data_IF_126275984469
#
_entry.id   IF_126275984469
#
_cell.length_a   1.000
_cell.length_b   1.000
_cell.length_c   1.000
_cell.angle_alpha   90.00
_cell.angle_beta   90.00
_cell.angle_gamma   90.00
#
_symmetry.space_group_name_H-M   'P 1'
#
loop_
_entity.id
_entity.type
_entity.pdbx_description
1 polymer ?
#
# COMPACT_ATOMS: atom_id res chain seq x y z
N UNK A 1 1.51 -8.99 -0.28
CA UNK A 1 1.99 -7.77 -1.13
C UNK A 1 1.51 -8.04 -2.50
N UNK A 2 0.90 -7.09 -2.90
CA UNK A 2 0.43 -7.63 -4.76
C UNK A 2 1.43 -7.14 -5.69
N UNK A 3 1.99 -7.89 -6.90
CA UNK A 3 3.11 -7.77 -7.34
C UNK A 3 2.34 -5.99 -7.87
N UNK A 4 1.48 -6.15 -8.63
CA UNK A 4 0.85 -4.40 -8.99
C UNK A 4 1.44 -3.48 -7.71
N UNK A 5 0.99 -3.82 -6.80
CA UNK A 5 1.38 -3.02 -5.39
C UNK A 5 2.65 -2.40 -5.38
N UNK A 6 3.49 -4.03 -5.63
CA UNK A 6 4.70 -3.73 -5.20
C UNK A 6 5.53 -2.74 -6.35
N UNK A 7 5.15 -2.58 -7.55
CA UNK A 7 5.63 -2.06 -9.00
C UNK A 7 5.07 -0.70 -8.71
N UNK A 8 4.05 -0.19 -7.91
CA UNK A 8 3.62 1.08 -8.13
C UNK A 8 5.05 1.15 -6.86
N UNK A 9 5.20 1.20 -5.68
CA UNK A 9 5.80 1.27 -4.60
C UNK A 9 7.43 1.57 -4.90
N UNK A 10 7.80 0.69 -5.93
CA UNK A 10 9.50 0.57 -6.40
C UNK A 10 9.35 1.93 -7.35
N UNK A 11 8.38 2.53 -8.18
CA UNK A 11 8.02 3.32 -9.03
C UNK A 11 8.64 5.18 -8.64
N UNK A 12 7.04 4.95 -7.11
CA UNK A 12 7.61 6.23 -6.41
C UNK A 12 8.32 6.49 -5.80
N UNK A 13 9.16 5.17 -5.45
CA UNK A 13 10.63 5.51 -4.78
C UNK A 13 11.49 5.56 -6.03
N UNK A 14 11.86 5.58 -7.08
CA UNK A 14 12.21 6.06 -7.96
C UNK A 14 12.23 7.42 -8.41
N UNK A 15 11.33 7.70 -8.22
CA UNK A 15 10.66 8.96 -8.83
C UNK A 15 11.41 10.33 -7.97
N UNK A 16 10.92 9.31 -6.64
CA UNK A 16 12.05 10.08 -5.28
C UNK A 16 12.95 10.27 -4.93
N UNK A 17 13.71 9.61 -5.55
CA UNK A 17 15.13 9.40 -5.85
C UNK A 17 15.50 10.24 -6.75
N UNK A 18 15.73 10.79 -7.93
CA UNK A 18 15.43 11.50 -9.00
C UNK A 18 15.06 12.95 -8.32
N UNK A 19 14.20 12.96 -7.91
CA UNK A 19 13.91 14.28 -7.36
C UNK A 19 14.83 14.87 -6.05
N UNK A 20 15.33 13.60 -5.11
CA UNK A 20 16.36 14.03 -4.52
C UNK A 20 17.70 14.05 -4.91
N UNK A 21 18.12 14.37 -6.29
CA UNK A 21 19.04 14.75 -6.95
C UNK A 21 19.27 16.60 -7.27
N UNK A 22 17.77 16.81 -7.27
CA UNK A 22 17.43 18.35 -7.09
C UNK A 22 17.20 18.82 -6.12
N UNK A 23 17.22 20.32 -5.84
CA UNK A 23 17.24 21.28 -5.10
C UNK A 23 15.60 21.60 -4.49
N UNK A 24 14.78 20.91 -5.30
CA UNK A 24 13.22 21.57 -5.21
C UNK A 24 12.63 20.45 -3.78
N UNK A 25 12.84 21.40 -2.81
CA UNK A 25 12.01 20.44 -1.55
C UNK A 25 10.88 20.56 -1.40
N UNK A 26 10.15 21.69 -2.17
CA UNK A 26 8.37 21.18 -2.63
C UNK A 26 7.83 20.09 -3.34
N UNK A 27 8.63 19.56 -4.26
CA UNK A 27 8.48 18.76 -5.09
C UNK A 27 8.83 17.43 -4.35
N UNK A 28 10.07 17.30 -3.56
CA UNK A 28 10.28 16.32 -2.62
C UNK A 28 9.26 15.78 -1.44
N UNK A 29 8.53 16.83 -0.80
CA UNK A 29 7.92 16.73 -0.15
C UNK A 29 6.54 16.79 -0.68
N UNK A 30 6.19 16.79 -1.63
CA UNK A 30 4.91 16.43 -2.31
C UNK A 30 4.96 14.99 -2.52
N UNK A 31 6.14 14.47 -3.14
CA UNK A 31 6.35 12.89 -3.42
C UNK A 31 6.42 12.06 -1.87
N UNK A 32 7.05 12.63 -1.10
CA UNK A 32 6.77 11.73 0.21
C UNK A 32 5.13 11.51 0.43
N UNK A 33 4.48 12.58 0.32
CA UNK A 33 3.42 12.50 0.72
C UNK A 33 2.17 11.91 0.05
N UNK A 34 2.77 11.88 -1.56
CA UNK A 34 1.98 10.63 -2.28
C UNK A 34 2.52 9.51 -2.01
N UNK A 35 3.62 9.05 -1.72
CA UNK A 35 3.85 7.96 -1.38
C UNK A 35 3.59 7.04 0.18
N UNK A 36 3.40 7.83 1.21
CA UNK A 36 2.20 7.73 2.32
C UNK A 36 0.96 7.29 1.94
N UNK A 37 0.73 8.48 1.36
CA UNK A 37 -0.92 7.77 0.75
C UNK A 37 -1.39 6.78 0.22
N UNK A 38 0.12 6.62 -1.12
CA UNK A 38 -0.71 5.17 -1.73
C UNK A 38 -0.21 3.86 -0.66
N UNK A 39 0.68 3.99 0.24
CA UNK A 39 1.15 2.54 1.20
C UNK A 39 -0.11 2.86 1.93
N UNK A 40 -0.83 3.56 2.56
CA UNK A 40 -1.72 3.79 3.74
C UNK A 40 -3.06 3.02 2.59
N UNK A 41 -3.39 3.19 1.65
CA UNK A 41 -3.94 2.72 1.09
C UNK A 41 -4.17 1.14 0.20
N UNK A 42 -2.85 0.84 0.49
CA UNK A 42 -2.65 -1.08 0.58
C UNK A 42 -2.19 -1.54 1.93
N UNK A 43 -2.56 -0.75 3.29
CA UNK A 43 -2.29 -1.01 3.92
C UNK A 43 -3.59 -1.20 5.14
N UNK A 44 -5.07 -0.45 4.45
CA UNK A 44 -6.41 -0.20 4.48
C UNK A 44 -6.82 -1.78 3.61
N UNK A 45 -6.79 -1.55 2.53
CA UNK A 45 -6.97 -2.81 1.87
C UNK A 45 -6.37 -4.43 2.20
N UNK A 46 -5.50 -4.65 2.81
CA UNK A 46 -4.80 -5.70 3.61
C UNK A 46 -5.90 -5.89 4.42
N UNK A 47 -6.06 -4.93 5.57
CA UNK A 47 -7.08 -5.39 6.46
C UNK A 47 -7.71 -5.43 6.22
N UNK A 48 -8.61 -4.97 4.97
CA UNK A 48 -9.79 -5.40 5.04
C UNK A 48 -10.06 -6.68 4.47
N UNK A 49 -9.10 -7.22 3.69
CA UNK A 49 -8.92 -8.58 3.48
C UNK A 49 -8.79 -9.63 4.36
N UNK A 50 -8.22 -9.27 5.44
CA UNK A 50 -7.58 -10.63 6.73
C UNK A 50 -8.85 -10.28 7.26
N UNK A 51 -9.65 -9.49 7.80
CA UNK A 51 -10.96 -9.03 8.23
C UNK A 51 -12.26 -9.93 7.58
N UNK A 52 -11.94 -9.83 5.92
CA UNK A 52 -12.92 -10.55 5.34
C UNK A 52 -12.52 -12.15 5.95
N UNK A 53 -11.44 -12.44 5.22
CA UNK A 53 -11.04 -13.63 5.58
C UNK A 53 -11.11 -14.04 6.83
N UNK A 54 -10.89 -13.57 8.08
CA UNK A 54 -11.16 -14.25 9.26
C UNK A 54 -12.79 -14.60 9.47
N UNK A 55 -13.74 -14.23 9.23
CA UNK A 55 -15.02 -14.09 9.10
C UNK A 55 -15.51 -14.90 8.38
N UNK A 56 -15.43 -15.04 7.00
CA UNK A 56 -15.39 -16.25 5.93
C UNK A 56 -14.95 -17.72 6.74
N UNK A 57 -13.80 -17.85 7.10
CA UNK A 57 -13.55 -18.97 8.05
C UNK A 57 -14.33 -19.29 9.10
N UNK A 58 -15.10 -18.40 10.08
CA UNK A 58 -15.36 -18.85 11.34
C UNK A 58 -17.12 -19.08 10.21
N UNK A 59 -17.29 -18.15 9.76
CA UNK A 59 -18.62 -19.01 8.71
C UNK A 59 -18.63 -20.63 8.13
N UNK A 60 -17.95 -20.75 7.75
CA UNK A 60 -17.38 -22.24 7.16
C UNK A 60 -17.61 -23.47 8.37
N UNK A 61 -16.90 -22.79 9.11
CA UNK A 61 -16.38 -23.89 10.52
C UNK A 61 -17.50 -23.98 11.11
N UNK A 62 -18.74 -23.61 11.30
CA UNK A 62 -20.20 -23.54 11.63
C UNK A 62 -21.10 -24.47 10.48
N UNK A 63 -20.87 -24.48 9.32
CA UNK A 63 -21.51 -25.66 8.53
C UNK A 63 -21.18 -27.12 8.77
N UNK A 64 -19.78 -27.74 9.47
CA UNK A 64 -19.24 -28.89 9.58
C UNK A 64 -20.37 -29.11 11.03
N UNK A 65 -20.96 -28.60 11.59
CA UNK A 65 -21.69 -29.74 12.43
C UNK A 65 -23.12 -29.72 12.63
#
# INVERSE_FOLDING_TARGET
>A
MDAEERMVIDLQMQELAELMKGSDGYAIEQQTKRLSQVTDAFAARRMNQTVKAALAGRNLNEIEE
#
